data_IF_729350058985
#
_entry.id   IF_729350058985
#
_cell.length_a   1.000
_cell.length_b   1.000
_cell.length_c   1.000
_cell.angle_alpha   90.00
_cell.angle_beta   90.00
_cell.angle_gamma   90.00
#
_symmetry.space_group_name_H-M   'P 1'
#
loop_
_entity.id
_entity.type
_entity.pdbx_description
1 polymer ?
#
# COMPACT_ATOMS: atom_id res chain seq x y z
N UNK A 1 11.36 -22.40 -14.30
CA UNK A 1 12.30 -21.26 -13.82
C UNK A 1 12.49 -20.87 -15.07
N UNK A 2 12.15 -19.21 -15.10
CA UNK A 2 12.60 -18.42 -15.95
C UNK A 2 13.76 -19.06 -16.77
N UNK A 3 14.35 -19.52 -18.12
CA UNK A 3 15.29 -19.64 -18.74
C UNK A 3 16.24 -18.34 -18.91
N UNK A 4 15.67 -16.89 -18.48
CA UNK A 4 16.38 -15.82 -18.52
C UNK A 4 16.06 -14.38 -17.75
N UNK A 5 15.74 -14.59 -16.70
CA UNK A 5 15.31 -13.61 -15.92
C UNK A 5 15.53 -11.94 -16.06
N UNK A 6 15.12 -10.97 -15.90
CA UNK A 6 15.42 -10.07 -15.96
C UNK A 6 15.40 -9.37 -14.96
N UNK A 7 15.93 -8.08 -14.55
CA UNK A 7 16.44 -7.74 -13.74
C UNK A 7 15.26 -6.64 -13.27
N UNK A 8 14.56 -6.17 -12.46
CA UNK A 8 13.81 -5.25 -12.28
C UNK A 8 14.38 -3.73 -12.44
N UNK A 9 14.22 -2.68 -12.79
CA UNK A 9 15.00 -1.84 -13.18
C UNK A 9 14.53 -0.08 -12.55
N UNK A 10 14.55 0.62 -11.62
CA UNK A 10 14.11 1.75 -10.94
C UNK A 10 15.02 3.38 -11.83
N UNK A 11 14.22 3.91 -12.74
CA UNK A 11 14.51 5.32 -12.94
C UNK A 11 14.27 6.38 -12.07
N UNK A 12 14.56 6.90 -11.24
CA UNK A 12 13.71 7.97 -10.32
C UNK A 12 14.76 9.28 -10.06
N UNK A 13 13.92 10.52 -10.25
CA UNK A 13 14.43 12.09 -9.88
C UNK A 13 13.49 12.58 -9.12
N UNK A 14 14.68 13.40 -8.51
CA UNK A 14 13.79 13.89 -7.03
C UNK A 14 14.51 15.07 -6.99
N UNK A 15 13.92 16.63 -6.95
CA UNK A 15 13.78 17.66 -6.73
C UNK A 15 12.80 18.16 -5.30
N UNK A 16 13.81 18.99 -4.47
CA UNK A 16 13.32 19.47 -2.87
C UNK A 16 13.62 20.92 -2.62
N UNK A 17 12.59 21.12 -1.82
CA UNK A 17 13.50 22.45 -0.70
C UNK A 17 12.82 22.30 -0.24
N UNK A 18 13.81 22.75 1.00
CA UNK A 18 14.39 22.50 2.83
C UNK A 18 14.45 23.75 2.77
N UNK A 19 13.65 24.28 3.60
CA UNK A 19 13.32 26.20 4.69
C UNK A 19 13.51 25.52 6.19
N UNK A 20 14.60 26.45 6.88
CA UNK A 20 14.56 25.67 8.49
C UNK A 20 14.90 26.93 9.03
N UNK A 21 14.09 27.28 10.38
CA UNK A 21 14.31 28.32 11.55
C UNK A 21 14.19 27.73 13.00
N UNK A 22 15.08 28.34 13.67
CA UNK A 22 14.63 28.04 14.74
C UNK A 22 13.51 27.06 15.29
N UNK A 23 12.09 27.35 15.08
CA UNK A 23 10.65 27.49 15.39
C UNK A 23 10.00 26.70 13.82
N UNK A 24 10.36 26.99 13.10
CA UNK A 24 9.73 26.44 11.90
C UNK A 24 10.66 25.22 10.90
N UNK A 25 10.01 24.32 10.80
CA UNK A 25 11.00 23.64 9.27
C UNK A 25 9.89 23.24 8.26
N UNK A 26 9.87 23.44 6.88
CA UNK A 26 9.48 23.06 5.77
C UNK A 26 10.06 22.47 5.39
N UNK A 27 9.91 20.84 4.36
CA UNK A 27 9.54 20.14 3.14
C UNK A 27 9.25 20.35 2.39
N UNK A 28 9.30 20.29 1.05
CA UNK A 28 8.63 20.16 0.02
C UNK A 28 9.40 19.60 -0.94
N UNK A 29 9.20 18.40 -1.85
CA UNK A 29 9.91 17.61 -2.25
C UNK A 29 8.73 16.88 -3.76
N UNK A 30 8.92 16.86 -4.77
CA UNK A 30 8.62 16.31 -5.71
C UNK A 30 9.18 15.40 -6.60
N UNK A 31 8.46 14.09 -6.78
CA UNK A 31 9.49 12.73 -7.62
C UNK A 31 8.73 12.34 -8.64
N UNK A 32 9.42 11.52 -9.84
CA UNK A 32 9.05 10.75 -10.76
C UNK A 32 9.90 9.58 -10.60
N UNK A 33 9.21 8.10 -10.59
CA UNK A 33 10.49 7.35 -10.54
C UNK A 33 9.51 6.07 -11.90
N UNK A 34 10.45 6.16 -12.81
CA UNK A 34 9.92 5.02 -13.52
C UNK A 34 10.23 3.59 -13.05
N UNK A 35 9.27 2.72 -12.81
CA UNK A 35 9.68 1.25 -12.10
C UNK A 35 9.59 0.39 -13.30
N UNK A 36 10.52 -0.17 -13.82
CA UNK A 36 10.76 -0.89 -15.48
C UNK A 36 10.59 -1.94 -15.14
N UNK A 37 10.31 -3.27 -15.74
CA UNK A 37 10.76 -4.91 -15.88
C UNK A 37 10.23 -5.59 -14.71
N UNK A 38 9.25 -4.95 -13.85
CA UNK A 38 8.64 -5.40 -12.52
C UNK A 38 8.08 -6.98 -12.70
N UNK A 39 9.20 -7.74 -11.91
CA UNK A 39 8.30 -8.80 -11.25
C UNK A 39 7.04 -9.11 -10.34
N UNK A 40 5.94 -9.73 -10.87
CA UNK A 40 4.73 -10.05 -10.12
C UNK A 40 4.47 -11.73 -10.06
N UNK A 41 4.28 -11.99 -8.94
CA UNK A 41 3.46 -13.87 -8.72
C UNK A 41 1.72 -12.86 -8.56
N UNK A 42 0.61 -13.70 -9.11
CA UNK A 42 -0.31 -13.94 -9.44
C UNK A 42 -1.18 -15.10 -9.15
N UNK A 43 -2.51 -15.29 -8.51
CA UNK A 43 -2.92 -16.14 -8.11
C UNK A 43 -4.28 -16.58 -9.43
N UNK A 44 -4.19 -17.30 -10.39
CA UNK A 44 -5.24 -17.89 -10.66
C UNK A 44 -6.15 -18.82 -11.17
N UNK A 45 -7.15 -18.60 -11.34
CA UNK A 45 -8.14 -20.03 -11.47
C UNK A 45 -8.11 -20.86 -12.89
N UNK A 46 -7.65 -22.04 -12.83
CA UNK A 46 -7.48 -22.67 -13.73
C UNK A 46 -8.54 -24.20 -13.50
N UNK A 47 -8.93 -24.31 -15.22
CA UNK A 47 -10.31 -25.28 -14.84
C UNK A 47 -11.28 -24.80 -14.85
N UNK A 48 -12.47 -25.70 -15.44
CA UNK A 48 -13.86 -25.51 -15.53
C UNK A 48 -14.73 -25.93 -14.47
N UNK A 49 -15.63 -25.22 -13.98
CA UNK A 49 -16.26 -25.72 -12.94
C UNK A 49 -16.05 -25.44 -11.66
N UNK A 50 -16.66 -25.70 -10.43
CA UNK A 50 -16.82 -25.64 -8.95
C UNK A 50 -15.27 -26.20 -7.95
N UNK A 51 -15.23 -26.24 -9.17
CA UNK A 51 -13.55 -27.67 -8.22
C UNK A 51 -12.08 -26.54 -9.06
N UNK A 52 -12.19 -25.45 -9.78
CA UNK A 52 -11.08 -24.73 -10.24
C UNK A 52 -9.64 -25.32 -9.37
N UNK A 53 -8.66 -25.41 -9.99
CA UNK A 53 -7.26 -25.43 -9.26
C UNK A 53 -6.80 -23.76 -8.73
N UNK A 54 -6.44 -23.42 -8.05
CA UNK A 54 -5.94 -22.76 -8.10
C UNK A 54 -4.36 -22.39 -8.47
N UNK A 55 -3.79 -22.06 -9.97
CA UNK A 55 -2.01 -21.74 -9.41
C UNK A 55 -1.57 -20.30 -9.91
N UNK A 56 -0.33 -20.31 -9.77
CA UNK A 56 0.75 -19.07 -9.46
C UNK A 56 1.05 -19.08 -10.89
N UNK A 57 1.01 -17.88 -11.25
CA UNK A 57 1.61 -17.17 -12.41
C UNK A 57 2.85 -16.31 -12.15
N UNK A 58 3.90 -16.20 -12.90
CA UNK A 58 4.78 -15.31 -12.62
C UNK A 58 4.95 -14.71 -13.64
N UNK A 59 5.00 -13.36 -13.65
CA UNK A 59 4.73 -12.07 -14.58
C UNK A 59 5.91 -11.07 -14.45
N UNK A 60 6.22 -11.68 -14.94
CA UNK A 60 7.61 -9.85 -15.92
C UNK A 60 7.66 -9.06 -16.81
N UNK A 61 8.09 -7.94 -16.66
CA UNK A 61 7.72 -6.83 -17.93
C UNK A 61 6.70 -5.55 -17.64
N UNK A 62 6.52 -5.66 -16.01
CA UNK A 62 5.14 -4.89 -15.55
C UNK A 62 5.58 -3.13 -15.99
N UNK A 63 5.57 -2.60 -15.97
CA UNK A 63 5.94 -1.21 -15.93
C UNK A 63 5.21 -0.42 -15.03
N UNK A 64 5.74 0.33 -14.13
CA UNK A 64 4.51 1.62 -13.73
C UNK A 64 5.50 2.76 -13.21
N UNK A 65 4.57 3.87 -13.65
CA UNK A 65 5.11 5.32 -12.81
C UNK A 65 4.38 5.90 -11.98
N UNK A 66 5.40 6.34 -10.79
CA UNK A 66 5.16 6.62 -9.71
C UNK A 66 5.94 8.38 -9.14
N UNK A 67 4.80 9.31 -9.97
CA UNK A 67 5.12 11.18 -9.53
C UNK A 67 4.15 11.24 -7.97
N UNK A 68 4.48 12.10 -7.61
CA UNK A 68 4.64 12.88 -6.65
C UNK A 68 4.56 14.20 -6.00
N UNK A 69 4.18 14.28 -5.25
CA UNK A 69 4.51 16.15 -4.16
C UNK A 69 4.37 15.46 -2.83
N UNK A 70 5.16 16.06 -2.08
CA UNK A 70 5.34 15.55 -0.56
C UNK A 70 5.82 16.92 -0.05
N UNK A 71 4.69 17.74 1.19
CA UNK A 71 5.11 18.69 1.55
C UNK A 71 5.00 18.21 3.26
N UNK A 72 6.35 18.36 4.33
CA UNK A 72 6.20 18.45 5.11
C UNK A 72 6.26 19.56 6.18
N UNK A 73 5.98 19.68 7.42
CA UNK A 73 6.09 21.02 8.22
C UNK A 73 5.93 20.76 9.32
N UNK A 74 6.74 21.23 10.34
CA UNK A 74 6.72 21.25 11.49
C UNK A 74 7.13 22.74 12.24
N UNK A 75 6.29 23.21 13.44
CA UNK A 75 5.91 24.74 14.42
C UNK A 75 6.06 23.98 15.58
N UNK A 76 6.92 24.80 16.18
CA UNK A 76 7.28 25.17 17.50
C UNK A 76 6.67 26.55 17.97
N UNK A 77 5.22 26.49 18.29
CA UNK A 77 4.48 27.22 18.99
C UNK A 77 5.18 27.97 20.03
N UNK A 78 5.41 27.40 21.14
CA UNK A 78 6.14 27.72 22.57
C UNK A 78 7.26 26.36 22.93
N UNK A 79 7.49 26.38 24.14
CA UNK A 79 8.26 25.46 24.53
C UNK A 79 7.28 24.68 25.49
N UNK A 80 5.89 24.72 25.06
CA UNK A 80 5.21 23.72 25.13
C UNK A 80 4.10 22.79 23.93
N UNK A 81 4.02 23.48 23.08
CA UNK A 81 3.67 22.88 21.60
C UNK A 81 3.96 23.05 20.38
N UNK A 82 4.24 22.03 19.94
CA UNK A 82 4.86 21.56 18.83
C UNK A 82 4.00 21.52 17.50
N UNK A 83 3.58 21.67 16.36
CA UNK A 83 2.54 20.89 15.73
C UNK A 83 3.50 20.24 14.37
N UNK A 84 2.90 19.20 14.10
CA UNK A 84 3.83 18.74 12.67
C UNK A 84 2.21 18.71 11.30
N UNK A 85 2.85 18.60 10.52
CA UNK A 85 2.34 18.60 9.46
C UNK A 85 2.57 17.80 8.19
N UNK A 86 1.96 16.69 7.48
CA UNK A 86 2.53 16.36 6.42
C UNK A 86 1.26 15.90 5.23
N UNK A 87 1.69 16.01 3.64
CA UNK A 87 0.44 15.62 3.05
C UNK A 87 1.59 15.15 1.72
N UNK A 88 0.98 13.81 1.53
CA UNK A 88 1.43 13.54 0.03
C UNK A 88 0.10 13.11 -1.31
N UNK A 89 0.24 13.52 -1.92
CA UNK A 89 -0.42 13.32 -3.74
C UNK A 89 0.62 12.73 -4.52
N UNK A 90 0.03 11.13 -4.59
CA UNK A 90 0.62 10.92 -5.54
C UNK A 90 -0.51 10.45 -6.89
N UNK A 91 -0.09 10.16 -7.66
CA UNK A 91 -0.14 9.58 -9.08
C UNK A 91 0.64 8.34 -9.58
N UNK A 92 0.23 6.81 -9.54
CA UNK A 92 0.83 5.56 -9.39
C UNK A 92 0.01 5.22 -10.54
N UNK A 93 0.24 4.66 -11.63
CA UNK A 93 0.19 3.62 -13.07
C UNK A 93 0.66 3.27 -13.35
N UNK A 94 0.01 2.04 -13.77
CA UNK A 94 0.91 0.96 -14.86
C UNK A 94 1.13 1.73 -16.01
N UNK A 95 2.15 1.60 -16.35
CA UNK A 95 2.74 2.31 -17.73
C UNK A 95 2.87 1.08 -18.80
N UNK A 96 1.81 0.54 -19.48
CA UNK A 96 1.12 -0.40 -20.40
C UNK A 96 0.76 -1.86 -19.98
N UNK A 97 0.41 -2.38 -20.76
CA UNK A 97 -0.19 -3.69 -20.69
C UNK A 97 0.80 -5.08 -20.00
N UNK A 98 0.23 -5.94 -19.43
CA UNK A 98 1.58 -7.00 -19.05
C UNK A 98 1.45 -7.94 -20.21
N UNK A 99 2.15 -8.71 -20.58
CA UNK A 99 2.52 -9.51 -21.96
C UNK A 99 3.25 -10.80 -21.83
N UNK A 100 2.87 -11.79 -22.16
CA UNK A 100 4.29 -12.87 -21.55
C UNK A 100 3.85 -14.04 -21.90
N UNK A 101 4.49 -15.16 -21.68
CA UNK A 101 4.29 -16.62 -21.53
C UNK A 101 4.50 -17.26 -20.07
N UNK A 102 3.64 -18.15 -19.81
CA UNK A 102 3.94 -19.01 -18.62
C UNK A 102 3.44 -20.67 -19.81
N UNK A 103 4.15 -21.40 -18.26
CA UNK A 103 4.59 -22.56 -18.90
C UNK A 103 3.86 -23.31 -17.48
N UNK A 104 3.33 -24.06 -18.93
CA UNK A 104 2.40 -25.79 -17.27
C UNK A 104 3.09 -26.67 -17.64
N UNK A 105 3.00 -27.94 -16.54
CA UNK A 105 2.89 -29.46 -16.78
C UNK A 105 1.75 -29.63 -17.99
N UNK A 106 1.89 -30.43 -18.89
CA UNK A 106 1.04 -31.25 -19.89
C UNK A 106 1.29 -32.83 -19.18
N UNK A 107 0.12 -33.18 -19.68
CA UNK A 107 -0.08 -34.47 -18.76
C UNK A 107 -1.01 -35.52 -19.58
N UNK A 108 -0.59 -36.84 -19.52
CA UNK A 108 -1.24 -37.54 -20.26
C UNK A 108 -2.42 -37.41 -19.26
N UNK A 109 -3.44 -38.83 -19.87
CA UNK A 109 -4.47 -39.37 -18.90
C UNK A 109 -3.99 -40.52 -18.21
N UNK A 110 -2.82 -40.97 -17.81
CA UNK A 110 -2.12 -41.49 -16.54
C UNK A 110 -1.83 -40.56 -15.77
N UNK A 111 -2.08 -38.92 -16.06
CA UNK A 111 -1.49 -38.10 -14.57
C UNK A 111 0.24 -37.48 -14.85
N UNK A 112 0.75 -38.75 -15.86
CA UNK A 112 2.12 -38.53 -16.25
C UNK A 112 2.54 -37.16 -16.88
N UNK A 113 3.61 -36.34 -16.50
CA UNK A 113 3.85 -34.67 -16.99
C UNK A 113 4.71 -35.64 -18.61
N UNK A 114 4.14 -34.90 -19.65
CA UNK A 114 4.57 -35.67 -21.23
C UNK A 114 5.79 -34.23 -21.51
N UNK A 115 5.46 -33.08 -21.03
CA UNK A 115 5.91 -32.12 -21.85
C UNK A 115 5.48 -30.75 -20.56
N UNK A 116 5.68 -29.39 -21.23
CA UNK A 116 5.75 -28.25 -20.99
C UNK A 116 4.49 -27.19 -22.11
N UNK A 117 3.63 -26.75 -21.95
CA UNK A 117 2.81 -26.59 -23.20
C UNK A 117 3.02 -25.00 -22.35
N UNK A 118 3.35 -23.97 -23.50
CA UNK A 118 3.46 -22.28 -22.82
C UNK A 118 2.27 -21.78 -23.66
N UNK A 119 1.52 -21.00 -22.48
CA UNK A 119 0.44 -20.36 -22.86
C UNK A 119 0.84 -18.82 -22.95
N UNK A 120 0.45 -18.10 -23.59
CA UNK A 120 0.24 -16.82 -23.72
C UNK A 120 -0.04 -16.06 -23.00
N UNK A 121 -0.38 -14.77 -22.27
CA UNK A 121 -1.48 -14.03 -21.16
C UNK A 121 -0.75 -12.97 -21.96
N UNK A 122 -1.65 -12.12 -21.86
CA UNK A 122 -2.35 -10.56 -21.94
C UNK A 122 -3.22 -10.10 -20.79
N UNK A 123 -2.52 -9.14 -20.01
CA UNK A 123 -3.68 -8.55 -19.58
C UNK A 123 -3.68 -7.10 -19.43
N UNK A 124 -4.55 -6.37 -19.74
CA UNK A 124 -4.89 -4.92 -19.75
C UNK A 124 -4.51 -3.88 -18.09
N UNK A 125 -3.71 -3.48 -18.38
CA UNK A 125 -3.07 -2.66 -17.22
C UNK A 125 -3.03 -1.57 -17.48
N UNK A 126 -2.78 -0.88 -18.64
CA UNK A 126 -2.11 0.44 -19.11
C UNK A 126 -3.07 1.26 -18.17
N UNK A 127 -2.71 2.21 -17.81
CA UNK A 127 -3.15 3.48 -17.28
C UNK A 127 -4.11 2.87 -15.55
N UNK A 128 -4.07 2.01 -15.20
CA UNK A 128 -4.72 1.65 -13.96
C UNK A 128 -4.13 2.16 -12.99
N UNK A 129 -4.47 2.78 -11.80
CA UNK A 129 -4.21 2.87 -10.59
C UNK A 129 -3.77 1.87 -9.77
N UNK A 130 -2.04 2.01 -9.25
CA UNK A 130 -1.55 0.67 -8.47
C UNK A 130 -2.09 0.68 -7.43
N UNK A 131 -2.44 -0.36 -6.81
CA UNK A 131 -2.97 -0.58 -5.42
C UNK A 131 -1.89 -0.46 -4.36
N UNK A 132 -2.75 -0.94 -3.35
CA UNK A 132 -2.15 -1.88 -1.86
C UNK A 132 -1.69 -0.53 -0.99
N UNK A 133 -1.52 1.20 -1.73
CA UNK A 133 -1.48 2.44 -0.95
C UNK A 133 -2.22 2.88 -1.09
N UNK A 134 -2.75 4.23 -0.09
CA UNK A 134 -3.38 5.10 -0.41
C UNK A 134 -2.27 6.51 -1.10
N UNK A 135 -2.68 6.90 -2.46
CA UNK A 135 -2.13 7.29 -3.37
C UNK A 135 -2.44 9.14 -2.69
N UNK A 136 -3.07 9.54 -1.73
CA UNK A 136 -3.30 10.77 -1.11
C UNK A 136 -3.53 10.61 0.55
N UNK A 137 -2.64 10.93 1.29
CA UNK A 137 -2.01 10.83 2.69
C UNK A 137 -2.47 12.42 3.21
N UNK A 138 -2.81 12.68 4.84
CA UNK A 138 -2.45 13.86 5.15
C UNK A 138 -2.44 13.89 6.64
N UNK A 139 -1.45 13.72 7.35
CA UNK A 139 -1.12 13.55 8.49
C UNK A 139 -1.12 14.79 9.88
N UNK A 140 -1.71 15.11 10.74
CA UNK A 140 -1.64 16.17 11.31
C UNK A 140 -0.81 15.83 12.78
N UNK A 141 -0.18 16.18 13.43
CA UNK A 141 0.37 15.70 14.87
C UNK A 141 0.24 17.23 15.95
N UNK A 142 -0.02 17.15 17.14
CA UNK A 142 0.33 17.82 18.22
C UNK A 142 1.14 17.60 18.96
N UNK A 143 2.07 17.82 19.58
CA UNK A 143 2.62 17.47 20.71
C UNK A 143 2.56 18.54 21.86
N UNK A 144 2.65 18.20 22.91
CA UNK A 144 2.38 18.69 24.43
C UNK A 144 3.30 18.41 25.22
N UNK A 145 4.47 19.45 26.09
CA UNK A 145 4.87 19.52 27.30
C UNK A 145 4.85 20.06 27.78
N UNK A 146 3.24 19.87 29.04
CA UNK A 146 2.83 20.78 29.94
C UNK A 146 3.77 21.08 31.22
N UNK A 147 4.26 19.59 31.37
CA UNK A 147 5.28 20.25 33.09
C UNK A 147 6.48 19.11 32.08
N UNK A 148 7.43 19.50 32.99
CA UNK A 148 8.78 18.51 32.87
C UNK A 148 9.02 17.17 32.75
N UNK A 149 9.10 16.39 32.32
CA UNK A 149 8.88 14.88 31.91
C UNK A 149 7.61 14.32 30.95
N UNK A 150 6.45 15.11 31.45
CA UNK A 150 5.31 14.67 30.79
C UNK A 150 5.18 15.18 29.10
N UNK A 151 5.50 14.54 28.13
CA UNK A 151 5.08 14.36 26.81
C UNK A 151 3.47 13.86 26.50
N UNK A 152 2.87 14.46 25.95
CA UNK A 152 1.40 14.04 24.98
C UNK A 152 1.57 14.19 23.37
N UNK A 153 0.98 13.55 22.82
CA UNK A 153 0.86 13.63 21.12
C UNK A 153 -0.32 13.36 21.02
N UNK A 154 -1.05 13.70 19.84
CA UNK A 154 -2.37 13.45 19.23
C UNK A 154 -1.73 12.95 17.89
N UNK A 155 -1.79 12.00 16.81
CA UNK A 155 -1.71 11.99 15.38
C UNK A 155 -2.85 11.65 14.43
N UNK A 156 -3.34 13.09 13.89
CA UNK A 156 -4.22 12.55 12.80
C UNK A 156 -4.18 11.99 11.28
N UNK A 157 -4.34 11.02 10.94
CA UNK A 157 -4.05 10.56 9.82
C UNK A 157 -5.26 10.34 9.02
N UNK A 158 -5.31 10.93 7.91
CA UNK A 158 -5.97 10.81 6.35
C UNK A 158 -6.00 10.67 5.06
N UNK A 159 -6.25 9.19 4.80
CA UNK A 159 -6.10 8.40 3.74
C UNK A 159 -7.19 8.90 2.61
N UNK A 160 -7.21 8.58 1.32
CA UNK A 160 -7.49 8.40 0.22
C UNK A 160 -7.03 8.38 -0.96
N UNK A 161 -8.04 7.54 -2.19
CA UNK A 161 -7.60 7.24 -3.17
C UNK A 161 -6.48 6.02 -3.06
N UNK A 162 -6.83 4.73 -2.08
CA UNK A 162 -6.53 3.38 -1.94
C UNK A 162 -7.39 3.18 -2.82
N UNK A 163 -6.32 2.58 -3.87
CA UNK A 163 -6.96 1.59 -4.95
C UNK A 163 -6.32 -0.05 -4.45
N UNK A 164 -7.71 -0.76 -5.06
CA UNK A 164 -7.63 -2.04 -4.95
C UNK A 164 -6.38 -2.69 -5.44
N UNK A 165 -6.18 -3.88 -5.57
CA UNK A 165 -4.85 -4.20 -6.61
C UNK A 165 -5.78 -5.27 -7.74
N UNK A 166 -5.29 -5.53 -8.69
CA UNK A 166 -5.72 -5.96 -10.09
C UNK A 166 -5.73 -7.60 -9.88
N UNK A 167 -6.86 -7.90 -10.51
CA UNK A 167 -6.99 -9.18 -10.53
C UNK A 167 -6.89 -9.73 -11.72
N UNK A 168 -5.79 -11.14 -12.01
CA UNK A 168 -5.54 -11.68 -13.63
C UNK A 168 -6.59 -11.83 -14.54
N UNK A 169 -8.02 -13.02 -13.49
CA UNK A 169 -8.73 -13.22 -14.00
C UNK A 169 -9.78 -11.88 -14.86
N UNK A 170 -9.68 -10.78 -14.16
CA UNK A 170 -10.67 -10.12 -14.22
C UNK A 170 -10.13 -9.08 -15.72
N UNK A 171 -8.51 -9.02 -15.75
CA UNK A 171 -8.16 -8.10 -17.04
C UNK A 171 -7.50 -9.24 -18.22
N UNK A 172 -7.55 -10.48 -18.11
CA UNK A 172 -7.15 -11.20 -19.26
C UNK A 172 -8.15 -10.74 -20.61
N UNK A 173 -7.13 -10.75 -21.41
CA UNK A 173 -7.80 -10.37 -23.00
C UNK A 173 -6.94 -10.82 -24.27
N UNK A 174 -7.47 -11.32 -25.49
CA UNK A 174 -7.14 -12.02 -26.27
C UNK A 174 -5.89 -11.21 -27.29
N UNK A 175 -5.45 -10.20 -26.42
CA UNK A 175 -4.82 -8.85 -27.54
C UNK A 175 -5.52 -8.21 -28.32
N UNK A 176 -6.41 -8.11 -28.52
CA UNK A 176 -7.85 -6.98 -28.96
C UNK A 176 -8.05 -6.38 -28.28
N UNK A 177 -8.08 -4.54 -28.30
CA UNK A 177 -8.38 -3.89 -27.63
C UNK A 177 -9.60 -3.25 -26.98
N UNK A 178 -10.67 -4.32 -28.43
CA UNK A 178 -12.24 -4.68 -28.83
C UNK A 178 -12.86 -5.28 -27.19
N UNK A 179 -11.63 -6.35 -26.45
CA UNK A 179 -11.86 -7.34 -25.57
C UNK A 179 -10.94 -6.87 -24.36
N UNK A 180 -10.69 -6.14 -24.32
CA UNK A 180 -9.67 -5.20 -22.57
C UNK A 180 -10.75 -4.46 -22.12
N UNK A 181 -10.47 -4.98 -20.98
CA UNK A 181 -11.39 -4.19 -19.33
C UNK A 181 -10.66 -3.03 -19.41
N UNK A 182 -10.56 -1.89 -19.34
CA UNK A 182 -9.98 -0.64 -19.29
C UNK A 182 -10.81 0.39 -18.25
N UNK A 183 -11.70 -0.34 -17.20
CA UNK A 183 -12.17 0.27 -16.32
C UNK A 183 -11.22 0.34 -15.15
N UNK A 184 -11.51 1.41 -14.53
CA UNK A 184 -10.69 1.37 -13.24
C UNK A 184 -10.44 0.33 -12.02
N UNK A 185 -9.75 -0.26 -11.36
CA UNK A 185 -10.08 -0.97 -10.30
C UNK A 185 -10.66 0.10 -9.12
N UNK A 186 -11.09 -0.91 -8.11
CA UNK A 186 -12.36 -0.25 -7.43
C UNK A 186 -11.44 0.85 -6.28
N UNK A 187 -12.15 1.82 -6.01
CA UNK A 187 -11.39 2.83 -5.19
C UNK A 187 -12.11 2.61 -3.56
N UNK A 188 -11.30 1.95 -2.58
CA UNK A 188 -11.75 2.06 -1.22
C UNK A 188 -12.66 3.04 -0.85
N UNK A 189 -13.50 3.07 0.10
CA UNK A 189 -13.55 4.11 1.18
C UNK A 189 -12.34 5.45 1.61
N UNK A 190 -12.56 6.36 1.69
CA UNK A 190 -11.33 7.44 2.52
C UNK A 190 -11.89 6.95 3.85
N UNK A 191 -10.59 7.23 4.95
CA UNK A 191 -10.50 6.99 6.47
C UNK A 191 -9.77 7.81 6.91
N UNK A 192 -10.04 8.42 8.25
CA UNK A 192 -9.29 8.69 9.10
C UNK A 192 -9.17 8.03 10.41
N UNK A 193 -7.36 8.34 11.05
CA UNK A 193 -6.68 6.96 12.12
C UNK A 193 -6.94 8.26 13.23
N UNK A 194 -6.80 8.10 14.32
CA UNK A 194 -6.11 8.89 15.64
C UNK A 194 -5.20 8.08 16.78
N UNK A 195 -4.35 8.51 16.48
CA UNK A 195 -3.54 7.41 17.24
C UNK A 195 -2.86 8.50 18.48
N UNK A 196 -3.17 8.31 19.60
CA UNK A 196 -2.88 8.88 20.96
C UNK A 196 -1.59 8.64 21.91
N UNK A 197 -0.35 9.10 22.34
CA UNK A 197 0.62 8.85 22.47
C UNK A 197 0.96 9.71 23.98
N UNK A 198 1.30 8.74 25.41
CA UNK A 198 1.65 9.51 26.35
C UNK A 198 3.30 8.66 26.85
N UNK A 199 4.01 9.53 26.93
CA UNK A 199 5.52 9.81 27.81
C UNK A 199 5.72 10.31 29.22
N UNK A 200 5.59 9.68 30.72
CA UNK A 200 6.47 10.30 31.45
C UNK A 200 7.71 9.87 32.30
N UNK A 201 8.53 10.57 32.18
CA UNK A 201 9.71 10.49 33.00
C UNK A 201 9.57 10.29 34.24
N UNK A 202 9.77 9.76 35.41
CA UNK A 202 9.46 9.52 36.27
C UNK A 202 10.92 10.48 37.21
N UNK A 203 10.38 10.74 38.32
CA UNK A 203 11.64 11.00 39.12
C UNK A 203 12.81 9.93 39.43
N UNK A 204 13.78 10.35 39.67
CA UNK A 204 14.95 9.26 39.83
C UNK A 204 14.57 8.34 41.28
N UNK A 205 14.50 6.98 41.25
CA UNK A 205 14.40 6.42 42.32
C UNK A 205 15.33 5.28 42.16
N UNK A 206 16.81 5.51 43.25
CA UNK A 206 17.35 4.34 43.50
C UNK A 206 18.78 4.49 42.44
N UNK A 207 18.77 6.16 42.25
CA UNK A 207 19.61 6.11 41.29
C UNK A 207 19.60 5.54 39.18
N UNK A 208 17.93 4.85 39.37
CA UNK A 208 17.25 4.70 38.11
C UNK A 208 17.20 5.37 37.50
N UNK A 209 16.88 5.94 36.57
CA UNK A 209 16.23 6.59 35.05
C UNK A 209 14.67 5.77 34.36
N UNK A 210 13.69 6.29 34.80
CA UNK A 210 12.07 5.02 35.11
C UNK A 210 11.49 6.16 33.76
N UNK A 211 10.96 5.65 32.59
CA UNK A 211 9.51 6.49 31.97
C UNK A 211 8.84 5.30 31.64
N UNK A 212 7.36 5.80 32.06
CA UNK A 212 6.10 5.04 31.36
C UNK A 212 5.62 5.75 29.79
N UNK A 213 5.94 4.62 29.32
CA UNK A 213 5.02 4.85 27.78
C UNK A 213 3.47 4.38 27.84
N UNK A 214 2.39 4.99 27.43
CA UNK A 214 1.40 4.73 27.22
C UNK A 214 0.50 4.92 25.24
N UNK A 215 0.73 4.24 24.72
CA UNK A 215 -0.12 4.30 23.38
C UNK A 215 -1.15 3.74 23.17
N UNK A 216 -2.31 4.83 22.37
CA UNK A 216 -3.72 4.33 22.00
C UNK A 216 -3.74 4.02 20.43
N UNK A 217 -3.74 3.20 19.63
CA UNK A 217 -4.00 3.07 18.15
C UNK A 217 -5.16 3.05 17.65
N UNK A 218 -5.37 4.05 16.63
CA UNK A 218 -6.92 4.30 15.86
C UNK A 218 -7.78 4.27 16.91
N UNK A 219 -7.47 5.15 18.26
CA UNK A 219 -8.33 5.46 19.13
C UNK A 219 -9.92 5.73 18.70
N UNK A 220 -10.22 6.39 17.76
CA UNK A 220 -11.57 6.81 17.05
C UNK A 220 -12.43 4.91 16.66
N UNK A 221 -12.02 4.31 16.76
CA UNK A 221 -11.73 2.90 16.60
C UNK A 221 -12.47 3.07 14.93
N UNK A 222 -12.06 3.21 14.51
CA UNK A 222 -12.42 3.55 12.76
C UNK A 222 -12.36 1.86 12.51
N UNK A 223 -13.60 1.70 11.34
CA UNK A 223 -13.35 0.56 10.87
C UNK A 223 -12.67 0.88 9.14
N UNK A 224 -11.96 0.11 8.37
CA UNK A 224 -11.75 0.91 7.46
C UNK A 224 -10.79 -0.37 6.66
N UNK A 225 -10.88 -0.40 5.14
CA UNK A 225 -10.06 -0.98 4.22
C UNK A 225 -9.04 -0.61 4.22
N UNK A 226 -7.90 -1.52 4.63
CA UNK A 226 -6.45 -1.71 4.48
C UNK A 226 -6.07 -1.56 2.98
N UNK A 227 -6.19 -2.83 2.58
CA UNK A 227 -6.05 -3.29 1.41
C UNK A 227 -7.39 -4.45 0.95
N UNK A 228 -7.32 -4.40 -0.91
CA UNK A 228 -8.50 -5.17 -1.67
C UNK A 228 -7.67 -5.29 -2.92
N UNK A 229 -8.51 -6.80 -3.34
CA UNK A 229 -8.14 -6.98 -4.20
C UNK A 229 -9.49 -6.63 -5.31
N UNK A 230 -9.39 -6.52 -6.60
CA UNK A 230 -10.45 -5.83 -7.32
C UNK A 230 -10.77 -7.34 -8.12
N UNK A 231 -12.10 -7.35 -8.34
CA UNK A 231 -12.67 -8.79 -8.88
C UNK A 231 -12.24 -9.77 -8.36
N UNK A 232 -11.96 -10.03 -7.02
CA UNK A 232 -11.30 -11.21 -6.68
C UNK A 232 -11.77 -12.74 -7.21
N UNK A 233 -11.06 -13.38 -7.66
CA UNK A 233 -11.86 -14.91 -7.75
C UNK A 233 -12.08 -15.81 -6.46
N UNK A 234 -11.89 -15.16 -5.15
CA UNK A 234 -13.02 -15.73 -3.73
C UNK A 234 -14.01 -14.97 -3.98
N UNK A 235 -14.71 -13.45 -4.36
CA UNK A 235 -15.45 -12.90 -4.31
C UNK A 235 -16.53 -12.91 -5.96
N UNK A 236 -16.69 -14.41 -6.74
CA UNK A 236 -16.85 -14.28 -7.85
C UNK A 236 -18.42 -14.17 -7.99
N UNK A 237 -18.99 -13.27 -8.01
CA UNK A 237 -20.09 -13.03 -8.72
C UNK A 237 -20.29 -12.65 -10.26
N UNK A 238 -18.93 -12.81 -11.16
CA UNK A 238 -18.69 -13.42 -12.44
C UNK A 238 -19.39 -11.99 -12.93
N UNK A 239 -19.80 -10.59 -13.03
CA UNK A 239 -20.39 -9.89 -13.26
C UNK A 239 -18.88 -8.78 -13.64
N UNK A 240 -17.71 -9.12 -13.16
CA UNK A 240 -16.40 -8.20 -13.20
C UNK A 240 -16.42 -6.52 -13.13
N UNK A 241 -17.33 -6.04 -12.53
CA UNK A 241 -18.04 -4.83 -12.39
C UNK A 241 -17.02 -4.01 -11.33
N UNK A 242 -15.77 -4.13 -11.03
CA UNK A 242 -15.33 -2.91 -10.01
C UNK A 242 -15.87 -2.53 -8.72
N UNK A 243 -16.72 -3.28 -8.46
CA UNK A 243 -17.66 -2.81 -7.13
C UNK A 243 -17.38 -2.95 -5.77
N UNK A 244 -17.77 -2.58 -5.00
CA UNK A 244 -16.99 -2.98 -3.63
C UNK A 244 -18.13 -4.36 -3.42
N UNK A 245 -18.74 -5.26 -4.16
CA UNK A 245 -18.87 -6.45 -3.42
C UNK A 245 -18.52 -7.90 -4.78
N UNK A 246 -17.34 -6.87 -5.69
CA UNK A 246 -16.46 -7.81 -5.92
C UNK A 246 -15.31 -7.93 -5.50
N UNK A 247 -14.59 -7.00 -4.69
CA UNK A 247 -13.64 -6.54 -4.19
C UNK A 247 -13.40 -7.60 -3.10
N UNK A 248 -12.11 -8.10 -2.70
CA UNK A 248 -11.59 -9.29 -1.61
C UNK A 248 -10.82 -8.11 -0.71
N UNK A 249 -11.64 -7.61 0.36
CA UNK A 249 -11.55 -6.47 1.42
C UNK A 249 -10.34 -7.10 2.65
N UNK A 250 -9.31 -6.67 3.16
CA UNK A 250 -8.85 -6.63 3.88
C UNK A 250 -8.78 -5.39 5.07
N UNK A 251 -9.20 -5.79 6.27
CA UNK A 251 -9.40 -4.71 7.22
C UNK A 251 -8.70 -4.24 8.19
N UNK A 252 -8.11 -2.87 8.57
CA UNK A 252 -7.05 -2.49 8.73
C UNK A 252 -7.67 -2.96 10.66
N UNK A 253 -6.19 -2.51 11.55
CA UNK A 253 -6.10 -2.87 12.60
C UNK A 253 -7.41 -1.89 13.67
N UNK A 254 -8.05 -2.71 14.34
CA UNK A 254 -8.99 -2.23 15.21
C UNK A 254 -8.59 -1.30 16.37
N UNK A 255 -9.09 -0.49 17.16
CA UNK A 255 -8.26 0.52 18.09
C UNK A 255 -7.59 -0.96 19.59
N UNK A 256 -6.27 -1.13 19.68
CA UNK A 256 -5.55 -1.29 20.66
C UNK A 256 -4.17 -0.10 21.41
N UNK A 257 -4.53 -0.72 22.66
CA UNK A 257 -3.56 -0.01 23.31
C UNK A 257 -2.23 -0.78 24.15
N UNK A 258 -0.91 -0.05 24.95
CA UNK A 258 -0.29 -0.87 25.12
C UNK A 258 0.21 0.39 26.11
N UNK A 259 0.98 -0.44 27.31
CA UNK A 259 1.92 0.59 28.02
C UNK A 259 3.03 -0.21 28.53
N UNK A 260 4.25 0.80 28.63
CA UNK A 260 5.41 0.04 28.62
C UNK A 260 6.15 1.12 29.46
N UNK A 261 7.23 0.45 30.26
CA UNK A 261 8.47 0.79 31.49
C UNK A 261 9.35 0.54 30.96
N UNK A 262 10.11 1.61 30.86
CA UNK A 262 11.54 1.69 30.45
C UNK A 262 12.19 1.99 31.59
N UNK A 263 13.24 1.14 32.26
CA UNK A 263 14.35 1.44 32.78
C UNK A 263 15.74 1.61 32.20
N UNK A 264 16.50 2.74 32.68
CA UNK A 264 17.89 2.54 32.27
C UNK A 264 18.92 3.11 33.67
N UNK A 265 19.92 1.95 33.41
CA UNK A 265 20.88 1.38 34.29
C UNK A 265 22.58 2.17 34.67
#
# INVERSE_FOLDING_TARGET
VASDPSNEKFVSSEAGVNFSTENVAVKVSAYNTDWMDRNLTKSVTTGQGDSGDTDVIFLSGINQKHQGLEIEASMKLNDMIRLDGAVSFGNWKFDGDAKGNYQENEYNDEGQVIGLKTTPYSYALDGLWVGDMPQTAYVMGATLTPIKGLRLQGILKMYDKNYSDWSPNAREYDGSDADADRSQVWQAPKYNRLDLHGSYKLPKIGGLDMSINAHIFNALDAVYVQDAVDNSQYNGYGDKLHLPHNAEVFLGTPRYANIGLVVNF
#
